data_IF_427449801048
#
_entry.id   IF_427449801048
#
_cell.length_a   1.000
_cell.length_b   1.000
_cell.length_c   1.000
_cell.angle_alpha   90.00
_cell.angle_beta   90.00
_cell.angle_gamma   90.00
#
_symmetry.space_group_name_H-M   'P 1'
#
loop_
_entity.id
_entity.type
_entity.pdbx_description
1 polymer ?
#
# COMPACT_ATOMS: atom_id res chain seq x y z
N UNK A 1 17.39 2.76 9.26
CA UNK A 1 16.36 1.93 8.88
C UNK A 1 14.96 2.36 9.36
N UNK A 2 14.57 2.44 10.71
CA UNK A 2 13.65 3.05 11.27
C UNK A 2 13.16 4.26 10.61
N UNK A 3 14.05 5.29 10.14
CA UNK A 3 13.68 6.59 9.88
C UNK A 3 13.39 6.35 8.47
N UNK A 4 13.74 5.81 7.82
CA UNK A 4 12.99 5.09 6.33
C UNK A 4 11.57 4.82 6.25
N UNK A 5 11.34 3.92 7.02
CA UNK A 5 9.91 3.15 7.27
C UNK A 5 9.15 3.98 7.62
N UNK A 6 9.43 5.15 8.34
CA UNK A 6 8.74 5.60 9.07
C UNK A 6 8.25 7.07 7.82
N UNK A 7 9.37 7.32 7.17
CA UNK A 7 9.50 8.05 6.01
C UNK A 7 8.28 7.87 4.81
N UNK A 8 8.17 6.30 4.95
CA UNK A 8 7.53 6.04 3.67
C UNK A 8 6.28 5.06 4.66
N UNK A 9 5.56 5.32 5.89
CA UNK A 9 4.76 5.29 6.56
C UNK A 9 4.25 6.48 6.51
N UNK A 10 4.54 7.64 6.51
CA UNK A 10 4.14 9.18 6.67
C UNK A 10 4.05 9.65 4.65
N UNK A 11 4.54 8.94 4.12
CA UNK A 11 3.96 9.22 2.79
C UNK A 11 4.20 8.19 1.85
N UNK A 12 2.96 7.00 2.02
CA UNK A 12 3.12 6.04 1.42
C UNK A 12 2.30 6.46 0.15
N UNK A 13 1.79 7.88 0.14
CA UNK A 13 0.50 8.16 -0.90
C UNK A 13 1.12 8.72 -1.90
N UNK A 14 2.71 9.49 -1.70
CA UNK A 14 3.39 9.65 -2.95
C UNK A 14 4.82 8.59 -3.61
N UNK A 15 5.13 9.25 -4.79
CA UNK A 15 6.28 8.64 -4.98
C UNK A 15 7.61 8.51 -3.89
N UNK A 16 7.90 7.56 -4.13
CA UNK A 16 9.45 7.10 -3.27
C UNK A 16 10.61 7.65 -4.17
N UNK A 17 11.34 8.58 -3.97
CA UNK A 17 13.03 8.11 -4.41
C UNK A 17 14.03 7.81 -3.68
N UNK A 18 14.32 6.87 -3.94
CA UNK A 18 15.31 5.40 -2.99
C UNK A 18 16.56 6.22 -2.98
N UNK A 19 17.28 6.64 -4.15
CA UNK A 19 18.54 7.41 -3.66
C UNK A 19 18.40 8.27 -2.96
N UNK A 20 17.37 9.30 -2.40
CA UNK A 20 17.08 9.82 -1.47
C UNK A 20 17.10 9.58 0.51
N UNK A 21 16.55 8.51 0.26
CA UNK A 21 16.90 7.99 1.50
C UNK A 21 17.66 6.86 1.74
N UNK A 22 18.53 6.58 0.65
CA UNK A 22 19.93 5.88 1.04
C UNK A 22 20.75 6.90 1.25
N UNK A 23 20.54 7.98 0.81
CA UNK A 23 21.74 9.27 0.59
C UNK A 23 21.35 9.75 2.46
N UNK A 24 20.16 9.81 2.96
CA UNK A 24 19.97 10.18 4.49
C UNK A 24 20.17 9.56 5.22
N UNK A 25 20.65 8.03 4.96
CA UNK A 25 21.15 6.84 6.07
C UNK A 25 22.79 6.47 5.57
N UNK A 26 23.40 7.64 4.50
CA UNK A 26 24.24 7.03 4.23
C UNK A 26 24.59 6.26 3.71
N UNK A 27 23.98 5.36 2.93
CA UNK A 27 23.85 4.30 2.23
C UNK A 27 23.89 4.25 0.97
N UNK A 28 24.47 2.95 0.02
CA UNK A 28 24.62 3.17 -1.57
C UNK A 28 23.35 2.26 -1.67
N UNK A 29 22.70 3.03 -2.80
CA UNK A 29 21.23 2.35 -3.07
C UNK A 29 20.65 0.87 -3.23
N UNK A 30 21.67 0.18 -3.47
CA UNK A 30 22.05 -1.60 -3.75
C UNK A 30 22.22 -1.99 -2.14
N UNK A 31 23.12 -1.19 -1.36
CA UNK A 31 23.22 -1.33 0.31
C UNK A 31 21.58 -1.05 1.17
N UNK A 32 21.32 -0.11 0.67
CA UNK A 32 19.73 -0.01 1.35
C UNK A 32 18.42 -0.67 0.99
N UNK A 33 18.58 -1.26 -0.27
CA UNK A 33 17.77 -2.13 -1.01
C UNK A 33 17.85 -3.94 0.10
N UNK A 34 18.91 -4.07 0.41
CA UNK A 34 19.55 -5.36 1.24
C UNK A 34 18.62 -5.16 2.77
N UNK A 35 19.18 -4.19 2.97
CA UNK A 35 19.20 -3.65 4.67
C UNK A 35 17.45 -3.46 4.87
N UNK A 36 17.13 -2.45 4.30
CA UNK A 36 15.13 -3.01 3.84
C UNK A 36 14.55 -3.81 3.52
N UNK A 37 14.91 -4.91 3.11
CA UNK A 37 14.23 -6.20 2.59
C UNK A 37 14.49 -7.03 4.28
N UNK A 38 15.91 -7.10 4.36
CA UNK A 38 16.24 -7.71 5.91
C UNK A 38 15.82 -7.22 7.20
N UNK A 39 14.86 -6.48 6.76
CA UNK A 39 14.37 -5.71 7.94
C UNK A 39 12.81 -5.58 7.60
N UNK A 40 12.35 -6.08 6.62
CA UNK A 40 10.67 -5.77 6.59
C UNK A 40 10.33 -6.46 5.53
N UNK A 41 11.12 -7.68 5.01
CA UNK A 41 10.89 -8.72 4.45
C UNK A 41 10.71 -8.28 2.52
N UNK A 42 10.93 -7.18 2.69
CA UNK A 42 10.02 -6.71 1.45
C UNK A 42 11.15 -5.45 0.97
N UNK A 43 11.25 -5.17 -0.68
CA UNK A 43 11.47 -3.87 -0.67
C UNK A 43 10.77 -2.47 -0.86
N UNK A 44 11.23 -1.80 -1.00
CA UNK A 44 10.69 -0.34 -0.21
C UNK A 44 9.46 -0.36 -1.07
N UNK A 45 9.29 -0.56 -2.40
CA UNK A 45 8.31 -0.15 -3.75
C UNK A 45 7.02 -1.49 -3.01
N UNK A 46 7.54 -2.65 -2.53
CA UNK A 46 6.70 -3.57 -2.30
C UNK A 46 6.61 -3.22 -1.35
N UNK A 47 6.62 -2.74 -0.35
CA UNK A 47 6.51 -2.11 1.19
C UNK A 47 5.13 -0.98 1.14
N UNK A 48 5.44 -0.24 0.38
CA UNK A 48 4.80 1.32 -0.13
C UNK A 48 3.31 0.73 -0.49
N UNK A 49 3.37 -0.41 -1.47
CA UNK A 49 2.73 -0.37 -2.83
C UNK A 49 1.29 -1.83 -1.86
N UNK A 50 1.70 -2.26 -0.82
CA UNK A 50 1.29 -3.12 0.19
C UNK A 50 0.51 -2.31 1.43
N UNK A 51 1.33 -0.75 1.82
CA UNK A 51 0.54 0.12 2.44
C UNK A 51 -0.92 0.53 1.61
N UNK A 52 -0.43 1.14 0.47
CA UNK A 52 -1.67 1.73 -0.64
C UNK A 52 -2.70 0.88 -0.18
N UNK A 53 -2.58 -0.14 -0.85
CA UNK A 53 -3.08 -1.41 -1.45
C UNK A 53 -4.36 -1.50 -0.10
N UNK A 54 -3.61 -1.61 1.29
CA UNK A 54 -4.41 -2.06 2.45
C UNK A 54 -5.26 -1.23 2.99
N UNK A 55 -4.73 0.52 2.90
CA UNK A 55 -5.30 1.93 3.14
C UNK A 55 -6.39 1.96 1.77
N UNK A 56 -6.68 1.55 0.91
CA UNK A 56 -7.44 1.54 -0.44
C UNK A 56 -8.21 1.00 0.29
N UNK A 57 -8.58 -0.28 0.96
CA UNK A 57 -9.38 -1.66 1.48
C UNK A 57 -9.98 -0.55 2.39
N UNK A 58 -9.28 0.24 3.48
CA UNK A 58 -9.63 0.55 4.53
C UNK A 58 -10.21 1.99 4.19
N UNK A 59 -10.30 2.67 3.61
CA UNK A 59 -11.11 3.57 2.73
C UNK A 59 -12.48 3.28 2.17
N UNK A 60 -12.59 2.41 1.20
CA UNK A 60 -13.59 1.85 0.68
C UNK A 60 -14.73 1.17 1.53
N UNK A 61 -13.71 0.30 2.61
CA UNK A 61 -14.72 -0.73 3.82
C UNK A 61 -15.57 0.71 5.21
N UNK A 62 -14.73 1.55 5.36
CA UNK A 62 -14.65 2.41 6.26
C UNK A 62 -15.76 3.73 5.45
N UNK A 63 -15.13 4.16 5.24
CA UNK A 63 -15.51 5.58 4.49
C UNK A 63 -16.42 5.71 3.20
N UNK A 64 -16.82 4.10 2.39
CA UNK A 64 -17.52 4.33 1.80
C UNK A 64 -17.10 4.41 0.19
N UNK A 65 -16.05 4.66 0.23
CA UNK A 65 -14.87 4.96 -1.68
C UNK A 65 -15.49 4.46 -2.30
N UNK A 66 -15.96 4.56 -3.57
CA UNK A 66 -15.41 3.61 -4.58
C UNK A 66 -13.90 3.19 -5.09
N UNK A 67 -13.93 2.59 -6.01
CA UNK A 67 -12.73 1.34 -6.10
C UNK A 67 -11.49 3.06 -6.80
N UNK A 68 -12.29 4.18 -7.54
CA UNK A 68 -11.43 4.91 -8.53
C UNK A 68 -10.78 5.95 -7.39
N UNK A 69 -12.24 6.42 -6.84
CA UNK A 69 -11.48 7.28 -5.50
C UNK A 69 -10.54 6.80 -4.72
N UNK A 70 -10.79 5.80 -4.11
CA UNK A 70 -9.75 5.12 -2.72
C UNK A 70 -8.12 5.09 -3.51
N UNK A 71 -8.09 4.33 -5.24
CA UNK A 71 -7.10 4.08 -5.71
C UNK A 71 -6.36 5.66 -5.66
N UNK A 72 -6.93 6.69 -6.44
CA UNK A 72 -6.28 8.02 -6.72
C UNK A 72 -5.94 8.65 -4.49
N UNK A 73 -6.61 8.59 -3.86
CA UNK A 73 -6.29 8.66 -2.70
C UNK A 73 -5.46 8.29 -2.08
N UNK A 74 -4.78 6.42 -2.33
CA UNK A 74 -3.73 6.44 -1.84
C UNK A 74 -2.43 6.72 -3.19
N UNK A 75 -3.01 7.50 -3.82
CA UNK A 75 -1.45 7.67 -4.97
C UNK A 75 -1.48 7.20 -6.29
N UNK A 76 -2.42 6.09 -6.69
CA UNK A 76 -2.16 5.63 -8.19
C UNK A 76 -3.31 6.54 -9.18
N UNK A 77 -2.04 6.66 -10.07
CA UNK A 77 -2.56 7.61 -11.25
C UNK A 77 -3.74 7.24 -12.11
N UNK A 78 -4.05 5.71 -11.98
CA UNK A 78 -4.95 5.27 -12.81
C UNK A 78 -5.63 3.96 -12.29
N UNK A 79 -7.22 4.35 -12.22
CA UNK A 79 -7.83 3.37 -11.68
C UNK A 79 -7.77 1.59 -12.24
N UNK A 80 -7.56 1.76 -12.92
CA UNK A 80 -7.67 0.52 -13.90
C UNK A 80 -6.38 -0.46 -13.61
N UNK A 81 -5.17 0.10 -13.04
CA UNK A 81 -4.31 -0.32 -12.96
C UNK A 81 -4.05 -0.50 -11.63
N UNK A 82 -4.50 0.49 -11.04
CA UNK A 82 -4.91 -0.21 -8.93
C UNK A 82 -5.90 -1.16 -9.23
N UNK A 83 -6.81 -1.22 -9.60
CA UNK A 83 -7.87 -2.70 -10.01
C UNK A 83 -7.00 -3.59 -9.94
N UNK A 84 -6.11 -3.53 -10.94
CA UNK A 84 -5.20 -5.15 -10.96
C UNK A 84 -4.20 -5.08 -10.82
N UNK A 85 -3.38 -4.21 -9.95
CA UNK A 85 -2.54 -4.24 -8.88
C UNK A 85 -3.25 -5.15 -7.32
N UNK A 86 -4.23 -4.22 -6.85
CA UNK A 86 -5.57 -4.93 -5.88
C UNK A 86 -5.69 -6.52 -5.58
N UNK A 87 -6.38 -6.33 -7.13
CA UNK A 87 -6.62 -8.23 -7.58
C UNK A 87 -5.60 -8.82 -7.19
N UNK A 88 -4.25 -8.82 -7.52
CA UNK A 88 -3.29 -9.35 -7.52
C UNK A 88 -3.02 -9.61 -5.90
N UNK A 89 -3.34 -8.46 -5.18
CA UNK A 89 -2.66 -8.67 -3.79
C UNK A 89 -3.81 -9.37 -3.05
N UNK A 90 -5.37 -9.36 -3.14
CA UNK A 90 -5.97 -9.71 -2.41
C UNK A 90 -6.59 -10.68 -3.39
N UNK A 91 -6.67 -10.80 -3.98
CA UNK A 91 -7.22 -12.27 -5.18
C UNK A 91 -8.49 -11.83 -5.51
N UNK A 92 -9.09 -10.86 -4.68
CA UNK A 92 -10.68 -10.13 -5.53
C UNK A 92 -10.49 -8.46 -5.74
N UNK A 93 -11.72 -8.10 -7.21
CA UNK A 93 -11.57 -7.06 -7.52
C UNK A 93 -12.26 -6.33 -6.14
N UNK A 94 -11.45 -4.91 -6.20
CA UNK A 94 -12.30 -3.86 -5.45
C UNK A 94 -13.46 -4.21 -4.31
N UNK A 95 -14.20 -3.66 -5.32
CA UNK A 95 -15.34 -3.53 -4.87
C UNK A 95 -16.35 -5.00 -4.39
N UNK A 96 -16.09 -6.16 -5.25
CA UNK A 96 -16.48 -7.07 -4.87
C UNK A 96 -15.99 -7.59 -3.17
N UNK A 97 -14.47 -7.74 -3.16
CA UNK A 97 -13.43 -7.73 -1.71
C UNK A 97 -14.12 -6.82 -0.95
N UNK A 98 -14.56 -6.05 -0.51
CA UNK A 98 -15.20 -4.81 0.25
C UNK A 98 -16.69 -5.45 0.35
N UNK A 99 -17.67 -5.82 -0.50
CA UNK A 99 -18.68 -6.15 -0.39
C UNK A 99 -18.66 -7.33 0.72
N UNK A 100 -17.85 -8.58 -0.03
CA UNK A 100 -17.98 -9.76 0.95
C UNK A 100 -17.43 -9.62 2.07
N UNK A 101 -16.38 -8.60 2.78
CA UNK A 101 -15.46 -8.03 4.07
C UNK A 101 -17.19 -7.48 5.23
N UNK A 102 -17.95 -6.59 4.14
CA UNK A 102 -19.26 -6.52 5.09
C UNK A 102 -19.71 -7.22 5.62
N UNK A 103 -20.28 -8.50 4.40
CA UNK A 103 -21.10 -9.32 4.30
C UNK A 103 -20.91 -10.41 5.53
N UNK A 104 -19.67 -11.16 5.72
CA UNK A 104 -18.80 -11.27 7.06
C UNK A 104 -18.85 -10.86 8.43
N UNK A 105 -18.44 -9.46 8.50
CA UNK A 105 -18.64 -8.68 9.61
C UNK A 105 -20.17 -8.85 10.01
N UNK A 106 -20.95 -8.95 9.24
CA UNK A 106 -22.50 -8.40 10.16
C UNK A 106 -22.47 -9.95 10.05
N UNK A 107 -22.52 -11.19 9.77
CA UNK A 107 -22.57 -12.66 10.29
C UNK A 107 -21.73 -12.51 11.73
N UNK A 108 -20.43 -12.36 12.09
CA UNK A 108 -19.71 -12.52 13.25
C UNK A 108 -20.56 -11.68 14.50
N UNK A 109 -21.01 -10.76 13.87
CA UNK A 109 -22.43 -9.98 14.81
C UNK A 109 -23.44 -10.45 15.32
N UNK A 110 -23.98 -10.98 14.66
CA UNK A 110 -25.49 -11.83 14.74
C UNK A 110 -25.41 -13.05 16.03
#
# INVERSE_FOLDING_TARGET
MVRAIESILANFDQPIRIEDLAKELSMSVSGFHVHFKTVTAMTPIQFQKQLRLQEARRLMLDDGLDAAQAGFQVGYEDASHFSREYKRHFGKPPMRDVEQLRATAILDRA
#
